data_IF_531814755680
#
_entry.id   IF_531814755680
#
_cell.length_a   1.000
_cell.length_b   1.000
_cell.length_c   1.000
_cell.angle_alpha   90.00
_cell.angle_beta   90.00
_cell.angle_gamma   90.00
#
_symmetry.space_group_name_H-M   'P 1'
#
loop_
_entity.id
_entity.type
_entity.pdbx_description
1 polymer ?
#
# COMPACT_ATOMS: atom_id res chain seq x y z
N UNK A 1 -41.27 27.07 -22.06
CA UNK A 1 -42.10 28.40 -22.13
C UNK A 1 -41.06 29.37 -22.04
N UNK A 2 -40.33 29.31 -21.06
CA UNK A 2 -39.26 30.63 -20.21
C UNK A 2 -38.24 30.54 -20.70
N UNK A 3 -37.72 30.02 -22.31
CA UNK A 3 -36.44 30.70 -22.31
C UNK A 3 -36.22 31.16 -23.62
N UNK A 4 -37.65 32.10 -24.23
CA UNK A 4 -37.75 32.83 -25.35
C UNK A 4 -37.90 34.23 -24.92
N UNK A 5 -38.09 34.83 -24.10
CA UNK A 5 -38.46 36.26 -23.56
C UNK A 5 -37.35 36.95 -23.02
N UNK A 6 -36.50 36.65 -22.57
CA UNK A 6 -34.70 37.12 -22.25
C UNK A 6 -34.17 37.84 -23.01
N UNK A 7 -33.96 37.14 -24.69
CA UNK A 7 -33.13 38.03 -25.70
C UNK A 7 -33.66 39.36 -26.36
N UNK A 8 -34.66 39.43 -26.31
CA UNK A 8 -35.31 40.77 -27.06
C UNK A 8 -35.29 42.57 -26.05
N UNK A 9 -34.53 42.05 -24.16
CA UNK A 9 -33.83 43.29 -24.07
C UNK A 9 -32.69 44.24 -23.96
N UNK A 10 -31.60 43.65 -24.46
CA UNK A 10 -30.83 43.77 -25.07
C UNK A 10 -30.22 44.23 -26.41
N UNK A 11 -30.68 44.97 -27.20
CA UNK A 11 -30.55 45.08 -28.09
C UNK A 11 -30.98 46.62 -28.08
N UNK A 12 -31.34 47.55 -27.69
CA UNK A 12 -31.16 49.10 -27.46
C UNK A 12 -30.05 49.97 -26.85
N UNK A 13 -29.46 49.26 -25.96
CA UNK A 13 -28.30 49.84 -25.39
C UNK A 13 -26.54 49.60 -25.98
N UNK A 14 -26.04 50.14 -26.97
CA UNK A 14 -24.64 49.89 -27.26
C UNK A 14 -23.71 50.47 -26.44
N UNK A 15 -23.40 49.06 -25.67
CA UNK A 15 -22.10 49.17 -25.00
C UNK A 15 -21.25 48.40 -25.52
N UNK A 16 -19.98 47.94 -25.81
CA UNK A 16 -19.13 47.27 -26.31
C UNK A 16 -18.65 46.28 -25.56
N UNK A 17 -18.92 45.16 -25.45
CA UNK A 17 -18.92 44.17 -25.01
C UNK A 17 -17.31 43.67 -24.67
N UNK A 18 -16.47 44.32 -23.85
CA UNK A 18 -15.12 43.76 -23.41
C UNK A 18 -15.22 42.28 -23.21
N UNK A 19 -14.77 41.30 -23.60
CA UNK A 19 -15.25 39.35 -23.99
C UNK A 19 -14.52 39.27 -22.46
N UNK A 20 -15.52 39.53 -21.41
CA UNK A 20 -15.12 38.59 -19.74
C UNK A 20 -15.30 37.60 -20.70
N UNK A 21 -14.08 36.72 -20.58
CA UNK A 21 -14.09 35.50 -20.77
C UNK A 21 -14.09 34.26 -19.41
N UNK A 22 -15.40 33.89 -18.98
CA UNK A 22 -15.87 33.25 -17.95
C UNK A 22 -14.33 32.77 -17.38
N UNK A 23 -13.47 32.52 -16.19
CA UNK A 23 -12.56 32.10 -15.76
C UNK A 23 -12.98 31.20 -15.04
N UNK A 24 -14.06 29.54 -15.16
CA UNK A 24 -13.98 28.52 -15.48
C UNK A 24 -12.90 28.02 -16.05
N UNK A 25 -11.98 27.96 -15.29
CA UNK A 25 -10.51 27.46 -15.69
C UNK A 25 -11.29 25.30 -15.50
N UNK A 26 -11.20 24.93 -16.30
CA UNK A 26 -11.48 23.46 -16.01
C UNK A 26 -10.71 23.01 -14.81
N UNK A 27 -10.79 22.83 -13.74
CA UNK A 27 -10.26 21.94 -13.18
C UNK A 27 -10.49 20.23 -13.41
N UNK A 28 -10.45 19.85 -14.49
CA UNK A 28 -10.16 18.32 -14.80
C UNK A 28 -9.50 17.20 -13.25
N UNK A 29 -10.62 17.02 -12.42
CA UNK A 29 -10.84 16.58 -11.52
C UNK A 29 -9.82 15.42 -12.22
N UNK A 30 -8.92 14.91 -12.33
CA UNK A 30 -7.87 13.77 -12.82
C UNK A 30 -8.57 12.74 -11.58
N UNK A 31 -8.87 11.88 -12.20
CA UNK A 31 -9.20 10.63 -11.35
C UNK A 31 -8.14 10.09 -10.66
N UNK A 32 -8.07 9.86 -8.89
CA UNK A 32 -7.25 9.49 -8.31
C UNK A 32 -5.95 8.78 -8.59
N UNK A 33 -4.94 8.67 -8.69
CA UNK A 33 -4.11 7.96 -8.60
C UNK A 33 -4.13 6.41 -8.29
N UNK A 34 -3.92 5.10 -9.01
CA UNK A 34 -3.48 3.41 -8.04
C UNK A 34 -3.46 3.69 -6.81
N UNK A 35 -2.10 4.38 -6.39
CA UNK A 35 -1.92 4.53 -5.12
C UNK A 35 -3.20 5.49 -3.92
N UNK A 36 -3.57 6.68 -4.71
CA UNK A 36 -4.20 7.41 -3.62
C UNK A 36 -5.56 6.52 -3.92
N UNK A 37 -5.86 5.90 -4.54
CA UNK A 37 -7.20 4.88 -4.73
C UNK A 37 -7.17 4.29 -3.09
N UNK A 38 -5.98 3.34 -3.26
CA UNK A 38 -5.47 2.33 -1.74
C UNK A 38 -5.51 2.95 -0.73
N UNK A 39 -4.98 4.12 -1.12
CA UNK A 39 -4.86 5.30 0.57
C UNK A 39 -6.11 5.28 1.31
N UNK A 40 -7.43 5.89 -0.10
CA UNK A 40 -8.63 6.47 0.17
C UNK A 40 -9.16 5.28 0.62
N UNK A 41 -9.12 3.66 0.22
CA UNK A 41 -9.74 2.79 0.79
C UNK A 41 -9.55 2.20 2.34
N UNK A 42 -8.23 2.18 2.34
CA UNK A 42 -7.73 2.12 3.83
C UNK A 42 -8.22 3.11 4.70
N UNK A 43 -8.30 4.30 4.54
CA UNK A 43 -8.72 5.25 5.26
C UNK A 43 -9.93 5.09 5.78
N UNK A 44 -10.63 5.02 4.60
CA UNK A 44 -12.41 4.94 4.65
C UNK A 44 -12.95 3.64 5.48
N UNK A 45 -12.07 2.54 5.36
CA UNK A 45 -12.53 1.16 6.51
C UNK A 45 -11.69 2.00 7.96
N UNK A 46 -10.98 2.66 8.15
CA UNK A 46 -10.75 2.88 9.62
C UNK A 46 -9.55 2.22 9.84
N UNK A 47 -8.39 1.28 8.82
CA UNK A 47 -7.46 0.80 8.37
C UNK A 47 -6.18 1.87 9.73
N UNK A 48 -6.14 2.79 9.47
CA UNK A 48 -4.98 3.61 9.36
C UNK A 48 -5.21 4.55 10.85
N UNK A 49 -4.80 4.14 12.02
CA UNK A 49 -4.92 4.37 12.92
C UNK A 49 -4.25 5.45 13.82
N UNK A 50 -4.09 6.01 14.14
CA UNK A 50 -3.39 6.87 15.32
C UNK A 50 -3.36 6.87 16.28
N UNK A 51 -2.19 6.87 16.65
CA UNK A 51 -1.87 6.79 18.49
C UNK A 51 -2.97 7.77 19.32
N UNK A 52 -3.72 7.69 20.65
CA UNK A 52 -3.97 8.58 21.15
C UNK A 52 -3.09 8.59 22.96
N UNK A 53 -1.92 8.94 22.83
CA UNK A 53 -1.21 8.95 23.78
C UNK A 53 -0.02 7.86 23.74
N UNK A 54 -0.09 6.89 23.73
CA UNK A 54 0.99 6.05 23.90
C UNK A 54 1.24 5.25 22.43
N UNK A 55 2.99 4.97 21.83
CA UNK A 55 2.97 4.80 20.78
C UNK A 55 2.44 3.27 20.45
N UNK A 56 2.40 2.98 19.25
CA UNK A 56 1.92 1.15 18.88
C UNK A 56 3.56 0.79 18.66
N UNK A 57 4.12 -0.14 19.40
CA UNK A 57 5.13 -0.65 19.06
C UNK A 57 5.25 -1.92 18.29
N UNK A 58 5.96 -2.19 17.34
CA UNK A 58 5.89 -3.33 16.21
C UNK A 58 6.19 -4.71 16.85
N UNK A 59 6.31 -5.64 16.22
CA UNK A 59 6.81 -7.04 16.35
C UNK A 59 8.54 -6.72 16.22
N UNK A 60 8.63 -5.98 14.95
CA UNK A 60 9.53 -5.41 14.81
C UNK A 60 10.71 -5.11 16.06
N UNK A 61 10.20 -4.18 17.02
CA UNK A 61 10.53 -3.39 17.92
C UNK A 61 10.86 -1.96 17.58
N UNK A 62 10.19 -1.63 16.23
CA UNK A 62 9.69 -0.12 15.99
C UNK A 62 8.90 0.37 16.59
N UNK A 63 8.64 1.34 17.22
CA UNK A 63 7.75 2.63 17.55
C UNK A 63 6.86 3.32 16.86
N UNK A 64 6.11 3.48 16.93
CA UNK A 64 4.98 4.35 15.97
C UNK A 64 3.82 5.18 16.53
N UNK A 65 3.92 6.45 15.87
CA UNK A 65 2.36 7.09 16.15
C UNK A 65 1.05 6.47 15.64
N UNK A 66 1.65 5.42 14.37
CA UNK A 66 0.58 4.98 13.10
C UNK A 66 0.85 3.38 13.42
N UNK A 67 -0.63 2.86 13.00
CA UNK A 67 -0.58 1.89 13.05
C UNK A 67 -1.35 1.26 11.35
N UNK A 68 -1.37 0.53 10.93
CA UNK A 68 -1.68 0.00 10.03
C UNK A 68 -2.42 -1.70 9.81
N UNK A 69 -3.77 -1.89 9.95
CA UNK A 69 -4.30 -2.43 10.33
C UNK A 69 -5.37 -3.25 8.56
N UNK A 70 -4.46 -3.71 7.75
CA UNK A 70 -4.31 -4.13 6.47
C UNK A 70 -5.85 -5.68 6.43
N UNK A 71 -5.71 -5.94 8.09
CA UNK A 71 -6.65 -7.27 7.98
C UNK A 71 -8.05 -6.70 7.86
N UNK A 72 -8.07 -5.63 7.87
CA UNK A 72 -9.96 -4.91 7.99
C UNK A 72 -10.16 -5.44 6.27
N UNK A 73 -8.99 -5.28 5.80
CA UNK A 73 -9.67 -5.58 3.93
C UNK A 73 -10.50 -6.93 3.52
N UNK A 74 -10.09 -7.54 4.53
CA UNK A 74 -10.95 -9.18 5.07
C UNK A 74 -11.92 -9.01 5.43
N UNK A 75 -12.63 -7.97 5.78
CA UNK A 75 -14.32 -7.62 6.16
C UNK A 75 -14.67 -6.60 5.25
N UNK A 76 -13.82 -5.83 4.35
CA UNK A 76 -14.79 -5.33 3.62
C UNK A 76 -14.71 -5.60 2.09
N UNK A 77 -15.65 -5.48 1.08
CA UNK A 77 -15.61 -6.14 0.03
C UNK A 77 -15.46 -5.06 -0.90
N UNK A 78 -15.56 -4.10 -0.44
CA UNK A 78 -15.43 -2.76 -2.07
C UNK A 78 -13.79 -2.47 -1.74
N UNK A 79 -13.85 -2.17 -0.74
CA UNK A 79 -12.13 -1.62 -0.38
C UNK A 79 -11.15 -2.85 -0.40
N UNK A 80 -11.24 -3.92 -0.22
CA UNK A 80 -10.90 -4.67 -0.97
C UNK A 80 -10.54 -5.40 -2.57
N UNK A 81 -11.22 -5.28 -3.23
CA UNK A 81 -11.89 -5.38 -4.44
C UNK A 81 -11.02 -3.83 -5.19
N UNK A 82 -10.69 -2.81 -4.77
CA UNK A 82 -10.24 -1.43 -5.08
C UNK A 82 -8.74 -2.43 -4.99
N UNK A 83 -7.95 -2.93 -3.82
CA UNK A 83 -6.94 -3.10 -3.57
C UNK A 83 -6.16 -4.47 -4.58
N UNK A 84 -6.93 -5.14 -4.95
CA UNK A 84 -7.11 -6.73 -5.72
C UNK A 84 -7.03 -5.95 -6.66
N UNK A 85 -7.86 -5.05 -7.02
CA UNK A 85 -7.84 -4.86 -8.74
C UNK A 85 -6.55 -3.81 -9.10
N UNK A 86 -6.09 -2.74 -8.08
CA UNK A 86 -5.02 -1.92 -8.43
C UNK A 86 -3.27 -2.80 -8.52
N UNK A 87 -3.56 -4.14 -7.59
CA UNK A 87 -2.56 -4.83 -7.47
C UNK A 87 -2.56 -5.70 -8.91
N UNK A 88 -3.44 -6.35 -9.25
CA UNK A 88 -3.95 -7.22 -10.68
C UNK A 88 -3.13 -6.24 -11.51
N UNK A 89 -3.63 -4.59 -11.79
CA UNK A 89 -3.73 -3.83 -12.77
C UNK A 89 -1.61 -3.75 -12.84
N UNK A 90 -1.09 -2.85 -11.24
CA UNK A 90 0.11 -3.11 -11.73
C UNK A 90 1.09 -4.41 -12.04
N UNK A 91 0.47 -5.58 -11.75
CA UNK A 91 1.66 -6.42 -11.25
C UNK A 91 1.33 -7.71 -12.95
N UNK A 92 -0.12 -7.61 -13.47
CA UNK A 92 -0.24 -8.44 -14.76
C UNK A 92 1.05 -8.73 -15.55
N UNK A 93 1.36 -7.52 -16.35
CA UNK A 93 2.30 -6.72 -17.16
C UNK A 93 3.74 -7.88 -16.99
N UNK A 94 4.12 -7.08 -15.57
CA UNK A 94 5.42 -8.09 -14.84
C UNK A 94 5.58 -9.65 -14.86
N UNK A 95 4.67 -9.69 -13.91
CA UNK A 95 4.14 -11.34 -13.71
C UNK A 95 4.17 -12.24 -15.37
N UNK A 96 3.72 -12.06 -16.35
CA UNK A 96 3.99 -12.35 -17.38
C UNK A 96 5.21 -12.01 -18.13
N UNK A 97 5.68 -11.28 -18.30
CA UNK A 97 6.96 -10.62 -18.63
C UNK A 97 8.36 -11.20 -17.78
N UNK A 98 7.99 -11.34 -17.08
CA UNK A 98 9.30 -12.35 -15.81
C UNK A 98 9.32 -13.65 -15.36
N UNK A 99 8.00 -14.33 -16.28
CA UNK A 99 7.80 -15.28 -16.27
C UNK A 99 7.64 -16.33 -14.71
N UNK A 100 6.99 -15.11 -13.83
CA UNK A 100 6.79 -15.86 -12.03
C UNK A 100 5.58 -16.83 -12.53
N UNK A 101 5.85 -17.25 -12.01
CA UNK A 101 5.01 -19.01 -12.00
C UNK A 101 3.62 -19.10 -10.05
N UNK A 102 3.82 -18.78 -10.03
CA UNK A 102 3.19 -18.63 -8.62
C UNK A 102 3.60 -17.69 -7.55
N UNK A 103 2.32 -17.36 -6.71
CA UNK A 103 1.86 -16.79 -5.62
C UNK A 103 2.55 -16.80 -4.03
N UNK A 104 3.21 -16.70 -3.34
CA UNK A 104 3.05 -16.72 -1.90
C UNK A 104 2.92 -15.86 -1.05
N UNK A 105 1.92 -16.27 -0.24
CA UNK A 105 1.67 -15.28 0.96
C UNK A 105 2.37 -14.95 2.13
N UNK A 106 2.50 -14.35 2.80
CA UNK A 106 3.24 -14.14 4.34
C UNK A 106 2.06 -14.79 5.34
N UNK A 107 2.77 -15.75 6.01
CA UNK A 107 1.81 -16.08 7.16
C UNK A 107 1.77 -14.60 8.07
N UNK A 108 0.14 -13.94 9.12
CA UNK A 108 -0.59 -14.38 8.02
C UNK A 108 -1.33 -13.51 7.52
N UNK A 109 -1.51 -12.39 7.36
CA UNK A 109 -2.35 -11.00 6.46
C UNK A 109 -1.89 -11.44 4.56
N UNK A 110 -0.81 -11.59 4.99
CA UNK A 110 -0.39 -11.88 3.16
C UNK A 110 -1.09 -12.99 2.47
N UNK A 111 -1.36 -14.01 3.03
CA UNK A 111 -2.41 -15.70 3.02
C UNK A 111 -3.42 -14.74 1.93
N UNK A 112 -4.68 -14.04 2.49
CA UNK A 112 -5.34 -13.60 1.75
C UNK A 112 -5.57 -13.23 0.81
N UNK A 113 -4.41 -11.94 0.56
CA UNK A 113 -3.72 -11.03 -0.06
C UNK A 113 -3.17 -12.21 -1.45
N UNK A 114 -2.46 -12.55 -0.95
CA UNK A 114 -1.82 -14.24 -1.81
C UNK A 114 -2.98 -14.70 -2.74
N UNK A 115 -3.98 -14.95 -2.61
CA UNK A 115 -4.57 -16.02 -2.56
C UNK A 115 -5.81 -15.48 -3.17
N UNK A 116 -6.03 -14.02 -2.94
CA UNK A 116 -7.03 -13.21 -4.40
C UNK A 116 -6.41 -12.90 -5.11
N UNK A 117 -4.67 -12.23 -5.10
CA UNK A 117 -3.98 -11.90 -6.56
C UNK A 117 -3.73 -13.10 -7.61
N UNK A 118 -3.35 -14.54 -6.79
CA UNK A 118 -3.02 -15.60 -7.04
C UNK A 118 -4.59 -16.21 -8.09
N UNK A 119 -5.78 -15.92 -7.25
CA UNK A 119 -6.98 -16.07 -8.40
C UNK A 119 -7.13 -15.53 -9.09
N UNK A 120 -6.46 -14.22 -9.33
CA UNK A 120 -6.80 -12.81 -10.28
C UNK A 120 -5.54 -13.16 -11.67
N UNK A 121 -4.47 -13.58 -11.09
CA UNK A 121 -3.16 -13.80 -12.02
C UNK A 121 -3.36 -15.05 -12.98
N UNK A 122 -4.51 -15.98 -12.17
CA UNK A 122 -4.34 -17.47 -12.45
C UNK A 122 -3.51 -17.92 -12.74
N UNK A 123 -2.72 -17.86 -11.66
CA UNK A 123 -0.95 -18.74 -10.67
C UNK A 123 -1.59 -19.56 -9.34
N UNK A 124 -1.25 -20.63 -9.22
CA UNK A 124 -0.81 -21.34 -8.39
C UNK A 124 -0.31 -20.74 -6.70
N UNK A 125 -1.14 -20.91 -5.84
CA UNK A 125 -0.87 -19.86 -4.42
C UNK A 125 -0.39 -21.21 -3.50
N UNK A 126 0.59 -20.65 -2.76
CA UNK A 126 1.59 -21.07 -1.31
C UNK A 126 1.64 -20.11 -0.46
N UNK A 127 1.94 -20.91 0.85
CA UNK A 127 2.15 -19.54 1.81
C UNK A 127 3.15 -19.98 2.39
N UNK A 128 3.80 -19.12 2.94
CA UNK A 128 5.47 -18.90 3.84
C UNK A 128 5.10 -18.79 5.10
N UNK A 129 5.28 -19.54 6.11
CA UNK A 129 5.19 -19.56 7.93
C UNK A 129 6.12 -18.72 8.10
N UNK A 130 5.63 -18.05 9.36
CA UNK A 130 6.44 -17.68 10.18
C UNK A 130 7.85 -18.43 11.04
N UNK A 131 7.12 -19.32 11.61
CA UNK A 131 8.14 -20.59 11.82
C UNK A 131 7.78 -21.76 11.58
N UNK A 132 8.80 -22.59 11.47
CA UNK A 132 8.89 -24.21 11.34
C UNK A 132 8.21 -25.07 11.57
N UNK A 133 6.68 -26.10 10.77
CA UNK A 133 6.55 -26.92 12.15
C UNK A 133 7.87 -27.56 12.44
N UNK A 134 7.25 -27.70 13.85
CA UNK A 134 8.32 -29.04 14.85
C UNK A 134 8.55 -30.65 14.19
N UNK A 135 7.96 -31.02 13.04
CA UNK A 135 7.81 -31.97 12.47
C UNK A 135 7.84 -32.01 10.90
N UNK A 136 8.57 -33.02 10.66
CA UNK A 136 8.90 -33.28 8.83
C UNK A 136 10.50 -32.51 9.03
N UNK A 137 10.13 -32.19 7.15
CA UNK A 137 11.88 -31.40 6.79
C UNK A 137 11.70 -29.80 7.48
N UNK A 138 11.26 -29.55 8.59
CA UNK A 138 11.21 -28.03 9.44
C UNK A 138 10.33 -26.82 8.15
N UNK A 139 9.64 -27.53 7.00
CA UNK A 139 9.46 -26.89 5.97
C UNK A 139 8.87 -25.58 6.55
N UNK A 140 8.80 -24.35 5.87
CA UNK A 140 7.98 -23.34 6.27
C UNK A 140 7.22 -22.68 5.37
N UNK A 141 7.04 -23.71 4.10
CA UNK A 141 6.02 -23.27 2.86
C UNK A 141 5.61 -24.38 2.91
N UNK A 142 3.79 -23.97 2.38
CA UNK A 142 3.11 -24.73 2.86
C UNK A 142 2.65 -24.69 1.25
N UNK A 143 2.01 -25.53 0.65
CA UNK A 143 1.72 -25.89 -1.04
C UNK A 143 2.78 -26.81 -1.85
N UNK A 144 2.92 -26.59 -3.30
CA UNK A 144 3.51 -27.62 -3.86
C UNK A 144 4.43 -26.52 -4.70
N UNK A 145 5.49 -26.25 -4.54
CA UNK A 145 6.32 -25.71 -5.71
C UNK A 145 6.35 -26.09 -7.42
N UNK A 146 5.98 -25.27 -8.58
CA UNK A 146 5.45 -25.38 -9.78
C UNK A 146 7.50 -26.14 -10.05
N UNK A 147 7.32 -26.77 -11.35
CA UNK A 147 9.02 -26.85 -11.79
C UNK A 147 9.43 -25.24 -12.30
N UNK A 148 10.49 -25.55 -12.20
CA UNK A 148 11.16 -24.10 -11.99
C UNK A 148 10.81 -22.95 -11.46
N UNK A 149 9.88 -23.37 -10.36
CA UNK A 149 9.71 -21.88 -9.62
C UNK A 149 10.25 -20.61 -9.50
N UNK A 150 9.38 -19.51 -9.97
CA UNK A 150 9.52 -18.01 -10.07
C UNK A 150 8.63 -17.37 -8.93
N UNK A 151 8.68 -16.81 -8.18
CA UNK A 151 7.87 -16.48 -7.14
C UNK A 151 7.73 -14.91 -6.95
N UNK A 152 6.75 -14.47 -6.69
CA UNK A 152 6.00 -13.47 -6.30
C UNK A 152 5.68 -13.62 -4.85
N UNK A 153 6.20 -12.86 -3.90
CA UNK A 153 6.40 -12.88 -2.35
C UNK A 153 5.12 -11.79 -2.19
N UNK A 154 3.96 -12.28 -1.05
CA UNK A 154 2.45 -11.02 -1.06
C UNK A 154 2.79 -10.86 0.49
N UNK A 155 2.81 -9.69 0.96
CA UNK A 155 2.64 -9.61 2.47
C UNK A 155 2.03 -8.56 2.60
N UNK A 156 1.73 -7.59 3.42
CA UNK A 156 0.69 -7.04 3.91
C UNK A 156 1.61 -5.08 3.99
N UNK A 157 2.66 -4.97 4.96
CA UNK A 157 3.00 -3.55 5.38
C UNK A 157 4.78 -3.95 5.40
N UNK A 158 5.17 -3.31 4.74
CA UNK A 158 6.77 -3.22 5.28
C UNK A 158 7.30 -1.61 6.11
N UNK A 159 8.18 -1.90 6.50
CA UNK A 159 9.12 -0.67 7.77
C UNK A 159 10.34 -0.55 6.71
N UNK A 160 11.17 -1.62 7.42
CA UNK A 160 12.21 -1.72 7.41
C UNK A 160 12.90 -2.47 6.25
N UNK A 161 11.71 -3.33 5.85
CA UNK A 161 12.34 -4.36 5.04
C UNK A 161 12.70 -5.92 5.14
N UNK A 162 13.55 -5.98 6.92
CA UNK A 162 13.80 -6.74 7.02
C UNK A 162 13.12 -8.10 6.89
N UNK A 163 12.31 -8.80 7.35
CA UNK A 163 11.41 -9.39 7.12
C UNK A 163 10.79 -9.97 6.07
N UNK A 164 10.91 -9.11 4.65
CA UNK A 164 11.13 -9.09 3.27
C UNK A 164 12.04 -10.05 3.13
N UNK A 165 13.40 -9.76 3.84
CA UNK A 165 14.95 -10.27 3.24
C UNK A 165 14.62 -11.35 3.78
N UNK A 166 14.03 -11.72 4.65
CA UNK A 166 14.25 -12.95 5.35
C UNK A 166 13.26 -13.88 5.05
N UNK A 167 12.34 -13.56 4.44
CA UNK A 167 11.31 -14.61 4.29
C UNK A 167 11.96 -14.71 2.16
N UNK A 168 12.75 -13.68 2.18
CA UNK A 168 13.23 -14.49 0.64
C UNK A 168 14.25 -15.17 0.31
N UNK A 169 15.22 -15.10 1.68
CA UNK A 169 15.95 -16.15 2.02
C UNK A 169 15.39 -17.44 2.29
N UNK A 170 14.84 -17.31 2.79
CA UNK A 170 13.96 -18.51 3.00
C UNK A 170 12.89 -19.56 1.88
N UNK A 171 12.88 -18.58 0.80
CA UNK A 171 12.19 -19.03 -0.24
C UNK A 171 13.41 -19.66 -1.09
N UNK A 172 14.54 -18.68 -1.44
CA UNK A 172 15.59 -19.22 -2.67
C UNK A 172 16.15 -20.56 -1.68
N UNK A 173 15.64 -20.75 -0.73
CA UNK A 173 16.55 -22.16 0.36
C UNK A 173 15.33 -23.37 -0.57
N UNK A 174 14.19 -23.18 -0.93
CA UNK A 174 13.72 -24.18 -1.47
C UNK A 174 14.31 -24.45 -3.19
N UNK A 175 15.27 -23.58 -3.59
CA UNK A 175 15.84 -23.79 -4.67
C UNK A 175 14.42 -23.30 -5.70
N UNK A 176 13.88 -22.16 -5.24
CA UNK A 176 12.93 -21.19 -5.71
C UNK A 176 13.18 -19.93 -6.38
N UNK A 177 13.56 -19.52 -7.71
CA UNK A 177 13.46 -18.34 -7.95
C UNK A 177 12.71 -16.99 -7.16
N UNK A 178 13.46 -16.34 -6.56
CA UNK A 178 12.37 -15.45 -6.13
C UNK A 178 13.14 -13.69 -5.49
N UNK A 179 12.46 -12.81 -6.71
CA UNK A 179 13.29 -11.80 -6.99
C UNK A 179 11.94 -10.58 -6.40
N UNK A 180 10.80 -10.60 -6.31
CA UNK A 180 9.70 -9.65 -6.21
C UNK A 180 8.85 -9.86 -5.28
N UNK A 181 8.60 -8.47 -4.42
CA UNK A 181 7.63 -9.09 -3.17
C UNK A 181 6.81 -7.85 -3.77
N UNK A 182 4.91 -8.01 -3.54
CA UNK A 182 4.47 -7.34 -3.46
C UNK A 182 3.87 -6.90 -1.43
N UNK A 183 3.81 -5.52 -1.59
CA UNK A 183 2.94 -4.88 -0.21
C UNK A 183 2.10 -3.94 -0.66
N UNK A 184 1.12 -4.87 0.10
CA UNK A 184 -0.28 -3.53 0.15
C UNK A 184 0.34 -1.64 0.49
N UNK A 185 1.27 -1.38 1.91
CA UNK A 185 1.70 -0.38 2.33
C UNK A 185 3.41 -0.62 2.42
N UNK A 186 3.82 0.27 1.78
CA UNK A 186 5.26 0.69 2.18
C UNK A 186 5.09 2.18 2.84
N UNK A 187 5.96 1.82 3.91
CA UNK A 187 5.94 3.26 5.06
C UNK A 187 6.70 4.13 4.40
N UNK A 188 7.76 3.74 3.25
CA UNK A 188 8.87 4.10 2.78
C UNK A 188 9.15 5.35 3.30
N UNK A 189 9.87 5.54 4.32
CA UNK A 189 10.40 6.70 5.71
C UNK A 189 11.35 5.83 6.17
N UNK A 190 11.48 4.68 6.18
CA UNK A 190 12.85 4.21 6.83
C UNK A 190 13.60 4.13 5.47
N UNK A 191 14.71 4.73 5.71
CA UNK A 191 16.22 5.04 4.82
C UNK A 191 17.23 3.81 4.47
N UNK A 192 17.02 2.72 5.54
CA UNK A 192 17.44 1.84 5.47
C UNK A 192 16.97 0.76 4.87
N UNK A 193 16.04 0.83 4.21
CA UNK A 193 14.88 -0.30 3.25
C UNK A 193 15.34 -0.76 2.32
N UNK A 194 15.81 0.15 1.64
CA UNK A 194 15.76 0.49 -0.02
C UNK A 194 17.55 -0.01 -0.01
N UNK A 195 18.49 0.12 0.35
CA UNK A 195 20.09 -0.52 0.18
C UNK A 195 19.81 -2.11 1.05
N UNK A 196 19.26 -2.53 2.02
CA UNK A 196 19.00 -3.82 2.39
C UNK A 196 18.06 -4.32 0.44
N UNK A 197 16.96 -4.25 0.75
CA UNK A 197 16.75 -4.67 -1.07
C UNK A 197 17.27 -4.91 -1.94
N UNK A 198 18.25 -3.82 -2.10
CA UNK A 198 19.02 -3.55 -3.17
C UNK A 198 19.96 -4.80 -3.09
N UNK A 199 21.18 -4.59 -2.06
CA UNK A 199 21.99 -5.78 -1.59
C UNK A 199 21.29 -7.41 -1.52
N UNK A 200 20.03 -7.34 -0.98
CA UNK A 200 19.35 -9.03 -1.74
C UNK A 200 18.74 -8.98 -3.18
N UNK A 201 19.15 -8.27 -4.09
CA UNK A 201 18.17 -8.14 -5.13
C UNK A 201 16.39 -8.62 -5.37
N UNK A 202 16.07 -7.55 -4.29
CA UNK A 202 14.85 -8.02 -3.95
C UNK A 202 14.35 -7.00 -4.53
N UNK A 203 13.31 -7.00 -5.52
CA UNK A 203 11.82 -5.70 -6.17
C UNK A 203 10.77 -5.80 -4.98
N UNK A 204 10.63 -4.08 -5.06
CA UNK A 204 9.64 -4.48 -3.66
C UNK A 204 8.45 -3.36 -4.48
N UNK A 205 7.59 -4.12 -4.86
CA UNK A 205 6.06 -3.19 -5.64
C UNK A 205 5.12 -3.24 -4.55
N UNK A 206 4.89 -1.92 -4.33
CA UNK A 206 3.93 -1.25 -3.16
C UNK A 206 2.30 -0.77 -3.91
N UNK A 207 1.99 -1.07 -3.17
CA UNK A 207 0.68 -0.08 -3.58
C UNK A 207 0.19 1.07 -3.09
N UNK A 208 0.58 1.39 -2.37
CA UNK A 208 0.61 3.04 -1.71
C UNK A 208 1.70 3.10 -0.53
N UNK A 209 2.07 4.01 -0.34
CA UNK A 209 2.84 4.68 0.69
C UNK A 209 1.99 5.43 2.04
N UNK A 210 3.17 5.43 2.54
CA UNK A 210 2.16 6.53 4.51
C UNK A 210 2.18 7.98 3.21
N UNK A 211 3.08 8.43 2.48
CA UNK A 211 2.69 10.02 2.00
C UNK A 211 1.43 10.31 1.64
N UNK A 212 0.71 9.38 0.83
CA UNK A 212 -0.75 9.12 -0.19
C UNK A 212 -1.64 8.85 1.34
N UNK A 213 -1.44 7.73 2.28
CA UNK A 213 -2.23 7.51 3.43
C UNK A 213 -2.16 8.96 4.28
N UNK A 214 -1.50 9.19 4.51
CA UNK A 214 -1.65 10.39 5.61
C UNK A 214 -2.31 11.58 4.79
N UNK A 215 -2.28 12.13 3.40
CA UNK A 215 -2.68 12.96 2.59
C UNK A 215 -4.11 12.45 1.81
N UNK A 216 -4.69 11.25 2.37
CA UNK A 216 -5.55 10.88 2.46
C UNK A 216 -6.62 11.33 3.88
N UNK A 217 -5.64 10.94 5.26
CA UNK A 217 -6.15 11.19 6.22
C UNK A 217 -6.94 12.66 6.52
N UNK A 218 -5.83 13.76 6.08
CA UNK A 218 -5.57 14.74 6.34
C UNK A 218 -7.10 15.53 5.55
N UNK A 219 -7.43 15.00 4.16
CA UNK A 219 -8.39 14.82 3.37
C UNK A 219 -9.87 14.78 3.94
N UNK A 220 -9.65 13.16 4.37
CA UNK A 220 -10.53 12.89 5.23
C UNK A 220 -11.55 13.41 6.81
N UNK A 221 -10.75 14.36 7.20
CA UNK A 221 -10.72 15.19 8.26
C UNK A 221 -10.20 14.39 9.66
N UNK A 222 -10.90 15.18 10.75
CA UNK A 222 -10.65 14.08 12.44
C UNK A 222 -9.53 14.23 12.74
N UNK A 223 -8.67 14.50 12.20
CA UNK A 223 -7.14 14.95 12.94
C UNK A 223 -7.28 16.24 13.86
N UNK A 224 -6.65 15.85 15.21
CA UNK A 224 -6.46 17.03 15.65
C UNK A 224 -5.19 17.47 15.76
N UNK A 225 -5.37 18.87 15.92
CA UNK A 225 -3.74 19.48 15.82
C UNK A 225 -2.26 18.74 16.39
N UNK A 226 -2.75 18.18 17.24
CA UNK A 226 -1.93 17.67 18.37
C UNK A 226 -1.45 16.20 17.35
N UNK A 227 -1.90 15.55 16.93
CA UNK A 227 -2.00 14.52 15.90
C UNK A 227 -1.35 14.74 14.74
N UNK A 228 -1.71 15.82 14.09
CA UNK A 228 -0.78 16.14 13.16
C UNK A 228 0.63 16.74 12.77
N UNK A 229 0.77 17.53 14.25
CA UNK A 229 2.33 17.45 14.68
C UNK A 229 2.58 16.28 14.91
N UNK A 230 1.97 15.29 15.45
CA UNK A 230 2.98 13.95 16.19
C UNK A 230 3.25 13.40 14.53
N UNK A 231 2.25 13.48 13.82
CA UNK A 231 2.69 12.68 12.16
C UNK A 231 3.64 13.33 11.30
N UNK A 232 3.78 14.65 11.60
CA UNK A 232 4.59 15.31 10.91
C UNK A 232 6.24 15.12 11.33
N UNK A 233 6.47 15.45 12.95
CA UNK A 233 7.46 14.70 13.52
C UNK A 233 8.09 13.60 12.97
N UNK A 234 7.50 12.54 13.11
CA UNK A 234 7.12 10.88 12.88
C UNK A 234 7.66 11.15 11.06
N UNK A 235 7.20 11.59 10.43
CA UNK A 235 8.09 11.59 9.08
C UNK A 235 9.13 11.98 8.64
N UNK A 236 9.19 12.92 9.55
CA UNK A 236 10.44 13.80 8.95
C UNK A 236 11.84 12.63 10.02
N UNK A 237 11.43 12.19 10.93
CA UNK A 237 12.50 11.47 11.62
C UNK A 237 12.21 10.40 12.13
N UNK A 238 11.73 8.95 11.35
CA UNK A 238 10.97 7.77 12.13
C UNK A 238 12.11 7.12 13.54
N UNK A 239 13.02 7.16 12.85
CA UNK A 239 14.30 6.34 13.91
C UNK A 239 14.30 7.25 15.10
N UNK A 240 14.74 8.55 14.75
CA UNK A 240 14.60 9.52 16.31
C UNK A 240 12.96 8.99 16.85
N UNK A 241 12.32 9.50 16.46
CA UNK A 241 11.14 9.18 16.70
C UNK A 241 10.88 8.12 17.54
N UNK A 242 11.37 6.72 16.73
CA UNK A 242 10.80 5.55 17.43
C UNK A 242 11.95 5.12 18.93
N UNK A 243 13.36 5.58 19.18
CA UNK A 243 13.81 5.68 19.65
C UNK A 243 13.64 6.64 20.92
N UNK A 244 12.96 7.65 20.97
CA UNK A 244 11.99 8.46 21.99
C UNK A 244 11.08 8.19 22.68
N UNK A 245 10.54 7.50 22.15
CA UNK A 245 9.43 6.47 22.39
C UNK A 245 9.25 5.30 22.57
N UNK A 246 10.59 4.67 23.01
CA UNK A 246 11.03 3.30 23.49
C UNK A 246 11.01 1.99 22.74
N UNK A 247 10.88 2.76 20.83
CA UNK A 247 11.50 1.70 20.13
C UNK A 247 13.17 1.41 20.06
N UNK A 248 13.16 0.41 18.87
CA UNK A 248 14.69 0.24 18.15
C UNK A 248 14.72 1.77 17.25
N UNK A 249 15.80 1.69 17.00
CA UNK A 249 16.70 2.89 15.91
C UNK A 249 17.41 2.20 14.96
N UNK A 250 17.75 1.06 14.53
CA UNK A 250 18.22 0.77 13.74
C UNK A 250 18.62 -0.85 13.92
#
# INVERSE_FOLDING_TARGET
MAHRLFRNFLSHFGMATMGVRPFFQDMSMSSPSPSARVAEALVHIGAVRIASGQPFVYTSGWASPVYIDTRLLMSDVAARRTVVDVATDALAAHVRSTGINAVVGAESSGIAFGAWLAERLDLPMLYLRKRPLGWGNAARLEGRLPPAAKLLFVDDVTTDARSKVAATAALRATGADMHDCLVIVDYAIYHAARPLLAEHRLGLHSLTHWAELHTALLAAGGLSAEQQSILAAFSANPVQWSLEHGGVGA
#
